data_IF_385155298773
#
_entry.id   IF_385155298773
#
_cell.length_a   1.000
_cell.length_b   1.000
_cell.length_c   1.000
_cell.angle_alpha   90.00
_cell.angle_beta   90.00
_cell.angle_gamma   90.00
#
_symmetry.space_group_name_H-M   'P 1'
#
loop_
_entity.id
_entity.type
_entity.pdbx_description
1 polymer ?
#
# COMPACT_ATOMS: atom_id res chain seq x y z
N UNK A 1 -0.26 10.76 -6.52
CA UNK A 1 -0.02 9.78 -5.26
C UNK A 1 0.38 8.48 -5.77
N UNK A 2 -0.34 7.92 -6.36
CA UNK A 2 -0.09 6.63 -6.77
C UNK A 2 1.45 5.95 -7.08
N UNK A 3 1.75 6.69 -8.32
CA UNK A 3 2.85 6.73 -9.49
C UNK A 3 4.07 6.89 -8.22
N UNK A 4 4.28 7.89 -6.78
CA UNK A 4 5.36 8.09 -6.66
C UNK A 4 5.37 6.94 -5.27
N UNK A 5 4.16 5.88 -5.26
CA UNK A 5 4.66 4.89 -4.12
C UNK A 5 4.71 3.42 -4.98
N UNK A 6 4.91 3.66 -6.07
CA UNK A 6 5.32 2.59 -6.79
C UNK A 6 6.40 2.32 -7.83
N UNK A 7 7.22 3.17 -7.41
CA UNK A 7 9.07 3.05 -7.62
C UNK A 7 9.27 1.64 -7.54
N UNK A 8 10.14 0.97 -9.05
CA UNK A 8 10.17 -0.37 -8.82
C UNK A 8 9.17 -1.39 -9.28
N UNK A 9 8.27 -0.65 -9.91
CA UNK A 9 7.29 -1.80 -10.02
C UNK A 9 7.28 -2.00 -11.28
N UNK A 10 6.93 -3.59 -12.01
CA UNK A 10 6.87 -3.99 -13.32
C UNK A 10 5.85 -3.28 -13.59
N UNK A 11 5.60 -3.28 -15.38
CA UNK A 11 4.08 -3.16 -16.16
C UNK A 11 3.32 -4.28 -15.41
N UNK A 12 4.07 -5.85 -15.48
CA UNK A 12 3.05 -6.84 -14.81
C UNK A 12 2.72 -6.82 -13.58
N UNK A 13 3.51 -5.82 -12.60
CA UNK A 13 2.88 -5.64 -11.21
C UNK A 13 1.48 -4.64 -11.46
N UNK A 14 1.77 -3.28 -12.41
CA UNK A 14 0.38 -2.48 -11.99
C UNK A 14 -0.41 -3.08 -12.77
N UNK A 15 -0.60 -4.23 -13.29
CA UNK A 15 -1.43 -4.70 -14.25
C UNK A 15 -2.43 -5.81 -13.05
N UNK A 16 -1.44 -6.26 -12.03
CA UNK A 16 -2.49 -7.32 -11.07
C UNK A 16 -2.68 -6.28 -10.06
N UNK A 17 -2.23 -5.40 -9.67
CA UNK A 17 -2.56 -4.55 -8.26
C UNK A 17 -3.70 -3.20 -8.98
N UNK A 18 -4.30 -3.37 -10.17
CA UNK A 18 -5.29 -2.73 -10.70
C UNK A 18 -6.81 -4.02 -10.43
N UNK A 19 -6.19 -5.31 -11.24
CA UNK A 19 -7.18 -5.98 -11.18
C UNK A 19 -7.10 -6.93 -9.43
N UNK A 20 -6.50 -6.13 -8.58
CA UNK A 20 -6.97 -6.97 -6.85
C UNK A 20 -7.17 -5.25 -6.49
N UNK A 21 -7.60 -3.74 -6.99
CA UNK A 21 -8.31 -2.85 -6.94
C UNK A 21 -9.00 -3.08 -7.45
N UNK A 22 -9.55 -3.45 -8.34
CA UNK A 22 -11.02 -3.96 -9.27
C UNK A 22 -11.61 -4.92 -8.06
N UNK A 23 -11.23 -5.89 -7.86
CA UNK A 23 -11.78 -6.99 -6.75
C UNK A 23 -12.38 -6.20 -5.12
N UNK A 24 -10.79 -5.57 -4.96
CA UNK A 24 -11.49 -4.84 -3.56
C UNK A 24 -12.44 -3.93 -3.52
N UNK A 25 -12.95 -3.06 -4.52
CA UNK A 25 -13.93 -2.15 -4.91
C UNK A 25 -15.28 -3.11 -5.05
N UNK A 26 -15.24 -4.31 -5.87
CA UNK A 26 -16.33 -5.00 -5.95
C UNK A 26 -16.88 -5.96 -4.56
N UNK A 27 -15.69 -6.28 -3.90
CA UNK A 27 -16.00 -6.71 -2.39
C UNK A 27 -16.67 -5.64 -1.38
N UNK A 28 -15.87 -4.24 -1.51
CA UNK A 28 -16.72 -3.33 -0.49
C UNK A 28 -18.25 -2.64 -1.19
N UNK A 29 -18.37 -2.78 -2.31
CA UNK A 29 -20.10 -2.24 -2.94
C UNK A 29 -20.25 -3.69 -2.40
N UNK A 30 -20.39 -4.75 -2.56
CA UNK A 30 -21.08 -6.31 -2.01
C UNK A 30 -21.42 -5.86 -0.47
N UNK A 31 -19.99 -5.95 0.23
CA UNK A 31 -20.68 -5.35 1.80
C UNK A 31 -21.30 -4.09 1.66
N UNK A 32 -21.61 -2.84 1.45
CA UNK A 32 -22.38 -2.38 1.64
C UNK A 32 -23.86 -2.25 1.29
N UNK A 33 -23.96 -3.34 0.24
CA UNK A 33 -25.35 -3.77 -0.19
C UNK A 33 -26.15 -4.51 0.89
N UNK A 34 -24.82 -5.47 1.50
CA UNK A 34 -25.49 -6.54 2.45
C UNK A 34 -25.88 -5.36 3.71
N UNK A 35 -24.77 -4.42 4.04
CA UNK A 35 -25.21 -4.15 5.10
C UNK A 35 -26.12 -3.51 5.50
N UNK A 36 -26.82 -2.63 4.10
CA UNK A 36 -27.74 -2.01 4.11
C UNK A 36 -29.04 -2.80 4.03
N UNK A 37 -28.85 -4.07 3.67
CA UNK A 37 -29.81 -5.05 3.90
C UNK A 37 -30.66 -5.24 5.24
N UNK A 38 -29.22 -5.54 5.61
CA UNK A 38 -29.30 -6.11 7.49
C UNK A 38 -30.29 -5.05 8.34
N UNK A 39 -29.55 -3.56 8.05
CA UNK A 39 -29.75 -2.32 8.48
C UNK A 39 -31.64 -2.02 7.94
N UNK A 40 -32.11 -2.50 7.12
CA UNK A 40 -33.42 -2.07 6.55
C UNK A 40 -34.18 -3.28 7.12
N UNK A 41 -33.63 -4.78 7.59
CA UNK A 41 -34.35 -5.60 8.34
C UNK A 41 -34.25 -5.56 9.48
N UNK A 42 -33.32 -5.14 10.09
CA UNK A 42 -33.70 -4.66 11.25
C UNK A 42 -34.19 -3.54 11.75
N UNK A 43 -34.82 -2.27 10.79
CA UNK A 43 -35.46 -1.56 11.23
C UNK A 43 -37.13 -2.11 10.61
N UNK A 44 -37.41 -2.94 10.99
CA UNK A 44 -38.79 -3.81 9.93
C UNK A 44 -38.97 -4.83 11.33
N UNK A 45 -38.01 -5.34 11.92
CA UNK A 45 -38.24 -5.93 13.76
C UNK A 45 -38.04 -4.94 14.89
N UNK A 46 -38.13 -4.18 14.89
CA UNK A 46 -38.48 -3.18 16.46
C UNK A 46 -40.06 -3.65 16.02
N UNK A 47 -40.55 -4.15 17.38
CA UNK A 47 -41.92 -5.04 17.65
C UNK A 47 -43.09 -4.06 17.85
N UNK A 48 -44.07 -4.54 18.48
CA UNK A 48 -45.18 -3.46 18.01
C UNK A 48 -46.03 -3.55 19.32
N UNK A 49 -45.24 -1.70 20.39
CA UNK A 49 -45.83 -1.57 21.63
C UNK A 49 -46.55 -0.56 21.17
N UNK A 50 -46.50 0.57 19.94
CA UNK A 50 -47.81 1.68 19.54
C UNK A 50 -48.65 1.28 18.81
N UNK A 51 -49.36 0.30 18.43
CA UNK A 51 -50.68 0.44 17.61
C UNK A 51 -51.41 -0.89 18.64
N UNK A 52 -52.04 0.52 19.54
CA UNK A 52 -53.43 0.09 19.81
C UNK A 52 -54.16 1.59 20.60
N UNK A 53 -54.30 2.09 19.21
CA UNK A 53 -55.43 3.05 19.38
C UNK A 53 -55.18 4.01 18.32
N UNK A 54 -56.55 3.52 17.24
CA UNK A 54 -56.96 4.96 16.63
C UNK A 54 -56.98 4.09 15.06
N UNK A 55 -57.79 4.05 14.32
CA UNK A 55 -58.77 4.03 13.42
C UNK A 55 -58.67 4.23 12.54
N UNK A 56 -59.00 2.91 11.43
CA UNK A 56 -59.35 2.52 9.75
C UNK A 56 -59.70 3.70 9.01
N UNK A 57 -58.54 3.78 8.00
CA UNK A 57 -59.14 3.88 6.14
C UNK A 57 -58.51 2.99 5.49
N UNK A 58 -59.21 2.50 4.48
CA UNK A 58 -59.91 1.30 3.31
C UNK A 58 -58.98 2.34 2.35
N UNK A 59 -57.61 2.04 1.42
CA UNK A 59 -58.04 2.22 -0.20
C UNK A 59 -56.60 1.49 -0.30
N UNK A 60 -57.01 -0.02 -1.23
CA UNK A 60 -57.01 -0.28 -2.56
C UNK A 60 -55.80 -0.64 -3.09
N UNK A 61 -55.45 -1.67 -3.40
CA UNK A 61 -54.80 -1.96 -4.78
C UNK A 61 -53.74 -2.37 -4.58
N UNK A 62 -53.14 -3.53 -5.00
CA UNK A 62 -52.01 -4.43 -6.01
C UNK A 62 -51.05 -4.87 -5.03
N UNK A 63 -51.63 -5.90 -4.19
CA UNK A 63 -50.25 -6.99 -4.52
C UNK A 63 -49.41 -7.23 -5.78
N UNK A 64 -48.15 -6.39 -5.62
CA UNK A 64 -47.09 -7.10 -6.50
C UNK A 64 -46.33 -7.61 -5.47
N UNK A 65 -45.90 -9.27 -5.59
CA UNK A 65 -45.59 -10.02 -5.16
C UNK A 65 -43.68 -9.65 -5.83
N UNK A 66 -43.52 -9.19 -4.91
CA UNK A 66 -41.97 -8.89 -5.37
C UNK A 66 -41.12 -10.23 -5.72
N UNK A 67 -41.29 -11.00 -6.09
CA UNK A 67 -40.45 -11.64 -7.61
C UNK A 67 -39.68 -11.04 -7.43
N UNK A 68 -38.55 -11.45 -6.46
CA UNK A 68 -36.90 -10.63 -6.73
C UNK A 68 -36.05 -11.22 -7.56
N UNK A 69 -36.43 -10.15 -8.77
CA UNK A 69 -35.76 -10.65 -9.87
C UNK A 69 -34.21 -10.80 -9.71
N UNK A 70 -33.40 -11.99 -9.78
CA UNK A 70 -31.84 -11.78 -10.04
C UNK A 70 -31.31 -11.60 -11.09
N UNK A 71 -31.84 -10.71 -11.87
CA UNK A 71 -31.48 -9.73 -12.52
C UNK A 71 -30.03 -10.06 -13.03
N UNK A 72 -29.81 -10.95 -13.53
CA UNK A 72 -28.83 -11.41 -13.99
C UNK A 72 -28.26 -10.19 -14.86
N UNK A 73 -28.00 -8.87 -14.97
CA UNK A 73 -27.54 -8.10 -15.54
C UNK A 73 -25.79 -8.28 -15.92
N UNK A 74 -25.38 -8.73 -16.50
CA UNK A 74 -23.80 -8.69 -17.44
C UNK A 74 -24.16 -7.28 -17.64
N UNK A 75 -23.61 -6.60 -16.61
CA UNK A 75 -23.36 -5.01 -16.27
C UNK A 75 -21.82 -4.84 -16.38
N UNK A 76 -20.97 -4.79 -17.05
CA UNK A 76 -19.54 -4.98 -17.06
C UNK A 76 -19.32 -3.33 -16.46
N UNK A 77 -18.31 -3.48 -15.37
CA UNK A 77 -17.63 -2.15 -15.05
C UNK A 77 -18.25 -1.10 -14.76
N UNK A 78 -18.97 -0.76 -13.90
CA UNK A 78 -19.64 0.70 -13.12
C UNK A 78 -18.99 0.53 -11.61
N UNK A 79 -18.01 -0.16 -10.57
CA UNK A 79 -17.73 0.65 -9.62
C UNK A 79 -16.68 1.55 -9.91
N UNK A 80 -16.99 2.69 -9.35
CA UNK A 80 -15.68 3.53 -9.17
C UNK A 80 -15.23 3.29 -8.18
N UNK A 81 -13.31 2.54 -8.46
CA UNK A 81 -12.55 2.91 -7.76
C UNK A 81 -11.78 3.94 -7.35
N UNK A 82 -12.67 4.07 -5.98
CA UNK A 82 -11.87 5.04 -4.95
C UNK A 82 -10.03 4.83 -4.51
N UNK A 83 -9.16 6.17 -4.77
CA UNK A 83 -7.93 5.95 -4.57
C UNK A 83 -7.53 5.00 -3.14
N UNK A 84 -8.72 5.05 -2.01
CA UNK A 84 -8.48 4.45 -0.73
C UNK A 84 -8.47 2.41 -1.21
N UNK A 85 -8.95 2.15 -2.08
CA UNK A 85 -8.60 0.57 -2.95
C UNK A 85 -7.72 0.16 -3.41
N UNK A 86 -7.02 1.50 -3.80
CA UNK A 86 -5.43 1.21 -4.39
C UNK A 86 -4.68 1.20 -2.98
N UNK A 87 -5.02 2.04 -2.31
CA UNK A 87 -3.95 2.35 -0.88
C UNK A 87 -3.81 1.14 -0.23
N UNK A 88 -5.16 0.43 0.02
CA UNK A 88 -5.05 -1.35 0.94
C UNK A 88 -4.41 -1.93 -0.24
N UNK A 89 -4.08 -2.37 -1.40
CA UNK A 89 -4.14 -3.24 -2.28
C UNK A 89 -2.30 -2.55 -1.87
N UNK A 90 -1.90 -1.39 -2.13
CA UNK A 90 -0.40 -1.55 -2.02
C UNK A 90 0.32 -1.60 -0.76
N UNK A 91 -0.41 -1.44 0.51
CA UNK A 91 0.22 -2.14 2.00
C UNK A 91 0.31 -3.89 1.90
N UNK A 92 -0.29 -4.34 0.79
CA UNK A 92 -0.21 -5.75 1.19
C UNK A 92 0.26 -6.22 -0.39
N UNK A 93 0.82 -6.10 -1.28
CA UNK A 93 1.28 -6.08 -2.56
C UNK A 93 3.23 -5.65 -2.72
N UNK A 94 3.47 -6.90 -2.84
CA UNK A 94 5.42 -7.35 -2.44
C UNK A 94 5.46 -7.48 -4.40
N UNK A 95 6.01 -6.19 -5.14
CA UNK A 95 6.52 -6.57 -6.97
C UNK A 95 7.08 -7.32 -6.59
N UNK A 96 6.99 -7.55 -7.86
CA UNK A 96 8.01 -9.00 -8.75
C UNK A 96 9.47 -8.68 -8.58
N UNK A 97 10.27 -7.74 -8.37
CA UNK A 97 11.26 -7.57 -8.39
C UNK A 97 11.71 -7.35 -6.94
N UNK A 98 10.65 -7.07 -5.84
CA UNK A 98 11.15 -7.76 -4.47
C UNK A 98 11.26 -8.99 -3.97
N UNK A 99 10.38 -9.67 -4.95
CA UNK A 99 10.02 -10.94 -4.84
C UNK A 99 11.10 -12.01 -4.40
N UNK A 100 11.28 -12.56 -3.69
CA UNK A 100 12.67 -13.29 -3.25
C UNK A 100 13.71 -12.72 -2.67
N UNK A 101 13.77 -11.50 -2.56
CA UNK A 101 14.88 -10.91 -1.55
C UNK A 101 14.30 -10.71 -0.03
N UNK A 102 15.16 -10.93 1.00
CA UNK A 102 14.82 -10.58 2.16
C UNK A 102 15.10 -9.45 2.64
N UNK A 103 14.00 -8.69 1.61
CA UNK A 103 14.06 -7.04 2.54
C UNK A 103 13.89 -6.96 4.08
N UNK A 104 14.73 -6.61 4.40
CA UNK A 104 14.66 -6.28 5.69
C UNK A 104 13.69 -4.80 5.80
N UNK A 105 12.49 -4.76 6.35
CA UNK A 105 11.75 -3.73 6.65
C UNK A 105 12.24 -2.51 7.21
N UNK A 106 12.18 -1.21 6.43
CA UNK A 106 12.71 0.31 6.47
C UNK A 106 13.12 0.02 7.87
N UNK A 107 14.09 -0.12 8.73
CA UNK A 107 14.82 0.06 9.84
C UNK A 107 14.24 1.11 10.06
N UNK A 108 13.93 1.00 11.43
CA UNK A 108 13.38 2.13 12.25
C UNK A 108 15.19 3.18 13.10
N UNK A 109 16.11 2.62 12.34
CA UNK A 109 17.54 2.91 12.73
C UNK A 109 17.62 3.93 11.58
N UNK A 110 17.83 5.58 12.35
CA UNK A 110 18.29 6.72 11.10
C UNK A 110 20.18 7.03 11.56
N UNK A 111 20.40 7.79 10.68
CA UNK A 111 21.68 8.12 11.24
C UNK A 111 22.24 8.52 12.58
N UNK A 112 21.11 9.02 13.32
CA UNK A 112 21.26 9.41 14.73
C UNK A 112 21.89 8.59 15.69
N UNK A 113 20.51 7.50 15.66
CA UNK A 113 21.01 6.15 16.67
C UNK A 113 22.17 5.89 16.39
N UNK A 114 23.32 5.92 15.43
CA UNK A 114 24.51 5.10 15.30
C UNK A 114 25.51 6.56 16.18
N UNK A 115 26.01 5.90 17.38
CA UNK A 115 27.19 6.81 17.95
C UNK A 115 28.37 6.64 17.28
N UNK A 116 29.03 7.98 17.31
CA UNK A 116 30.38 7.80 16.57
C UNK A 116 30.62 8.08 15.03
N UNK A 117 32.04 7.39 14.87
CA UNK A 117 31.58 6.84 12.98
C UNK A 117 31.31 8.18 12.18
N UNK A 118 32.34 9.54 13.13
CA UNK A 118 31.74 10.59 11.83
C UNK A 118 32.39 10.90 10.63
N UNK A 119 33.69 10.33 10.45
CA UNK A 119 34.66 10.37 9.15
C UNK A 119 34.01 8.99 8.55
N UNK A 120 33.81 7.70 9.13
CA UNK A 120 32.96 6.83 7.95
C UNK A 120 31.86 7.16 7.40
N UNK A 121 30.85 8.00 8.31
CA UNK A 121 29.71 8.53 7.63
C UNK A 121 29.98 9.63 6.74
N UNK A 122 30.67 10.95 6.78
CA UNK A 122 31.25 11.37 5.60
C UNK A 122 31.48 10.84 4.63
N UNK A 123 32.31 9.75 4.37
CA UNK A 123 33.07 9.39 3.29
C UNK A 123 32.04 8.72 2.54
N UNK A 124 31.03 7.69 3.51
CA UNK A 124 29.44 6.96 2.86
C UNK A 124 28.69 8.55 1.77
N UNK A 125 28.74 9.13 2.75
CA UNK A 125 27.89 10.37 2.27
C UNK A 125 28.47 11.10 1.10
N UNK A 126 29.85 11.24 1.20
CA UNK A 126 30.20 11.89 0.11
C UNK A 126 30.82 10.67 -1.15
N UNK A 127 30.84 9.50 -0.85
CA UNK A 127 30.75 8.53 -2.02
C UNK A 127 29.52 8.65 -2.45
N UNK A 128 28.35 8.21 -1.85
CA UNK A 128 26.65 7.37 -2.59
C UNK A 128 26.05 9.19 -2.84
N UNK A 129 25.93 10.00 -1.94
CA UNK A 129 24.90 11.06 -1.58
C UNK A 129 25.79 12.11 -2.72
N UNK A 130 26.89 12.35 -3.15
CA UNK A 130 27.46 13.21 -3.92
C UNK A 130 26.87 12.86 -5.36
N UNK A 131 27.02 11.81 -5.90
CA UNK A 131 26.60 11.13 -7.50
C UNK A 131 25.32 11.35 -7.40
N UNK A 132 24.85 10.71 -6.62
CA UNK A 132 23.03 11.07 -6.41
C UNK A 132 22.32 12.40 -7.22
N UNK A 133 23.08 13.34 -6.19
CA UNK A 133 22.56 15.13 -6.32
C UNK A 133 22.97 15.47 -7.32
N UNK A 134 24.32 15.63 -7.70
CA UNK A 134 25.42 15.77 -8.83
C UNK A 134 25.60 15.08 -9.77
N UNK A 135 24.48 14.79 -10.72
CA UNK A 135 25.19 13.46 -11.83
C UNK A 135 25.65 14.02 -12.90
N UNK A 136 25.15 15.21 -13.19
CA UNK A 136 25.96 15.90 -14.51
C UNK A 136 27.61 16.74 -14.15
N UNK A 137 27.85 16.57 -12.92
CA UNK A 137 29.22 17.05 -12.96
C UNK A 137 30.04 15.54 -13.19
N UNK A 138 29.32 14.53 -12.41
CA UNK A 138 30.09 12.89 -12.32
C UNK A 138 30.06 12.60 -13.72
N UNK A 139 29.14 13.13 -14.54
CA UNK A 139 28.92 12.57 -16.01
C UNK A 139 30.32 13.52 -16.99
N UNK A 140 30.42 14.63 -16.47
CA UNK A 140 31.50 15.34 -17.01
C UNK A 140 33.21 14.77 -16.96
N UNK A 141 33.25 14.13 -15.77
CA UNK A 141 34.24 13.57 -14.79
C UNK A 141 34.74 12.33 -15.52
N UNK A 142 36.41 12.40 -16.12
CA UNK A 142 36.73 11.02 -16.41
C UNK A 142 37.15 9.92 -15.32
N UNK A 143 36.44 10.23 -14.43
CA UNK A 143 36.32 9.42 -13.18
C UNK A 143 35.85 7.97 -12.91
N UNK A 144 36.36 7.01 -12.46
CA UNK A 144 35.09 5.69 -12.68
C UNK A 144 34.16 5.94 -11.05
N UNK A 145 32.96 6.03 -11.40
CA UNK A 145 32.26 5.87 -9.85
C UNK A 145 32.67 4.55 -9.56
N UNK A 146 32.83 4.71 -8.04
CA UNK A 146 33.43 3.52 -7.66
C UNK A 146 31.79 3.07 -6.87
N UNK A 147 31.46 1.56 -7.08
CA UNK A 147 30.34 0.90 -7.21
C UNK A 147 30.18 0.30 -6.16
N UNK A 148 31.04 0.15 -4.67
CA UNK A 148 31.21 -0.90 -3.73
C UNK A 148 32.11 -0.20 -2.55
N UNK A 149 31.81 -0.62 -1.69
CA UNK A 149 32.29 0.30 -0.06
C UNK A 149 32.41 -1.19 0.86
N UNK A 150 33.47 -1.77 0.87
CA UNK A 150 33.74 -2.28 2.31
C UNK A 150 34.18 -1.77 3.99
N UNK A 151 32.99 -2.38 4.67
CA UNK A 151 32.66 -1.51 5.95
C UNK A 151 33.82 -3.08 6.96
N UNK A 152 35.38 -2.95 7.04
CA UNK A 152 36.05 -3.50 7.93
C UNK A 152 36.28 -3.01 9.57
N UNK A 153 36.65 -4.40 10.23
CA UNK A 153 37.59 -4.27 11.20
C UNK A 153 37.24 -5.24 12.39
N UNK A 154 36.99 -4.45 13.90
CA UNK A 154 36.68 -5.43 14.92
C UNK A 154 34.90 -5.53 14.76
N UNK A 155 34.76 -6.80 15.71
CA UNK A 155 33.22 -6.95 16.04
C UNK A 155 32.54 -6.32 16.71
N UNK A 156 31.38 -5.96 16.61
CA UNK A 156 30.71 -5.29 17.63
C UNK A 156 30.67 -3.70 17.34
N UNK A 157 31.38 -3.09 16.27
CA UNK A 157 31.76 -1.59 15.93
C UNK A 157 30.82 -1.40 15.13
N UNK A 158 29.45 -1.94 15.18
CA UNK A 158 27.96 -1.46 14.46
C UNK A 158 28.36 -1.50 13.25
N UNK A 159 29.07 -2.03 12.32
CA UNK A 159 29.37 -1.77 10.84
C UNK A 159 27.65 -2.17 9.70
N UNK A 160 27.19 -3.40 10.47
CA UNK A 160 25.86 -3.92 9.96
C UNK A 160 24.96 -2.58 10.22
N UNK A 161 24.78 -2.20 11.25
CA UNK A 161 23.99 -1.26 11.76
C UNK A 161 24.08 0.56 11.47
N UNK A 162 25.53 0.90 10.85
CA UNK A 162 25.27 2.00 9.80
C UNK A 162 25.43 1.40 8.69
N UNK A 163 25.32 0.60 8.00
CA UNK A 163 24.95 -0.11 6.37
C UNK A 163 23.40 -0.04 6.57
N UNK A 164 22.50 -0.59 7.74
CA UNK A 164 21.18 -0.30 8.07
C UNK A 164 20.72 0.61 7.63
N UNK A 165 21.10 1.90 8.91
CA UNK A 165 21.07 3.05 8.76
C UNK A 165 21.30 3.97 7.99
N UNK A 166 22.33 3.99 7.33
CA UNK A 166 22.77 4.12 5.87
C UNK A 166 21.43 4.21 4.60
N UNK A 167 21.24 3.21 4.37
CA UNK A 167 20.10 2.93 3.37
C UNK A 167 18.47 3.51 4.00
N UNK A 168 18.40 3.30 5.17
CA UNK A 168 17.30 4.00 5.57
C UNK A 168 17.43 5.85 5.18
N UNK A 169 18.48 6.25 5.14
CA UNK A 169 18.67 7.61 5.52
C UNK A 169 18.79 8.58 3.66
N UNK A 170 19.28 7.20 2.81
CA UNK A 170 19.48 7.59 1.43
C UNK A 170 17.74 6.85 0.74
N UNK A 171 16.68 6.29 1.43
CA UNK A 171 15.60 5.89 1.07
C UNK A 171 15.65 4.32 0.13
N UNK A 172 16.72 3.50 0.78
CA UNK A 172 17.24 2.94 -0.85
C UNK A 172 17.14 1.88 -0.34
N UNK A 173 16.41 0.24 -1.20
CA UNK A 173 16.36 -0.87 -0.56
C UNK A 173 17.43 -1.95 -0.07
N UNK A 174 17.08 -2.16 1.28
CA UNK A 174 18.09 -2.96 1.66
C UNK A 174 18.01 -4.45 1.93
N UNK A 175 19.07 -5.08 1.24
CA UNK A 175 19.37 -6.34 1.18
C UNK A 175 19.98 -6.84 1.89
N UNK A 176 19.96 -7.46 2.40
CA UNK A 176 21.15 -8.28 3.45
C UNK A 176 21.11 -9.98 2.65
N UNK A 177 22.42 -10.51 2.54
CA UNK A 177 22.40 -12.20 2.41
C UNK A 177 23.36 -12.45 3.10
N UNK A 178 23.04 -13.70 3.33
CA UNK A 178 24.10 -14.35 4.31
C UNK A 178 24.88 -15.54 3.98
#
# INVERSE_FOLDING_TARGET
IIALRTEGFQVKDLSVLVDRALSVSQQRAIHSTVTKQYENKRLSLVDPEQQFLGTAKKKDSSATVVAGSFKRESSVYGTDVKLDDFISVLENYLPAALKGLSLHSRGKINFKRVGGLTEAKKTLTETMLWPSKYPKLFKACPIKQHAGVLLYGAPGTGKTLLAEALANEFCLNFVSIK
#
